data_IF_252886929394
#
_entry.id   IF_252886929394
#
_cell.length_a   1.000
_cell.length_b   1.000
_cell.length_c   1.000
_cell.angle_alpha   90.00
_cell.angle_beta   90.00
_cell.angle_gamma   90.00
#
_symmetry.space_group_name_H-M   'P 1'
#
loop_
_entity.id
_entity.type
_entity.pdbx_description
1 polymer ?
#
# COMPACT_ATOMS: atom_id res chain seq x y z
N UNK A 1 -3.02 -7.55 20.73
CA UNK A 1 -1.07 -7.19 20.71
C UNK A 1 -0.47 -7.99 20.12
N UNK A 2 -0.26 -7.74 19.01
CA UNK A 2 -0.12 -8.88 17.42
C UNK A 2 0.51 -7.77 16.76
N UNK A 3 1.43 -7.09 17.28
CA UNK A 3 2.81 -6.33 16.07
C UNK A 3 3.63 -6.93 16.75
N UNK A 4 4.15 -8.03 16.04
CA UNK A 4 5.38 -8.68 15.97
C UNK A 4 5.88 -7.90 14.50
N UNK A 5 6.96 -6.77 14.70
CA UNK A 5 7.60 -5.88 14.42
C UNK A 5 7.28 -4.74 13.31
N UNK A 6 7.67 -3.74 12.90
CA UNK A 6 7.11 -2.44 12.19
C UNK A 6 7.32 -3.34 10.65
N UNK A 7 7.49 -4.57 10.25
CA UNK A 7 7.64 -4.41 8.74
C UNK A 7 6.87 -4.25 8.39
N UNK A 8 7.05 -4.35 6.21
CA UNK A 8 6.06 -4.46 5.95
C UNK A 8 4.86 -5.36 5.86
N UNK A 9 5.37 -6.94 6.12
CA UNK A 9 4.80 -7.93 5.78
C UNK A 9 5.26 -8.63 7.67
N UNK A 10 5.07 -8.29 8.63
CA UNK A 10 5.45 -8.63 9.94
C UNK A 10 4.05 -9.00 10.67
N UNK A 11 2.81 -8.46 10.48
CA UNK A 11 1.76 -7.85 10.81
C UNK A 11 0.77 -9.41 10.39
N UNK A 12 0.12 -10.36 10.92
CA UNK A 12 -0.66 -11.32 10.22
C UNK A 12 -1.65 -10.56 9.03
N UNK A 13 -2.17 -9.70 9.20
CA UNK A 13 -2.91 -9.14 8.25
C UNK A 13 -2.63 -8.09 6.88
N UNK A 14 -0.93 -7.89 7.28
CA UNK A 14 -0.24 -7.61 5.86
C UNK A 14 0.20 -8.85 5.47
N UNK A 15 0.38 -10.10 5.84
CA UNK A 15 0.78 -11.49 5.46
C UNK A 15 -0.70 -12.13 4.68
N UNK A 16 -1.89 -11.60 5.34
CA UNK A 16 -3.11 -12.17 4.81
C UNK A 16 -3.49 -11.57 3.03
N UNK A 17 -3.51 -9.97 3.37
CA UNK A 17 -3.29 -9.46 2.17
C UNK A 17 -2.61 -9.97 1.33
N UNK A 18 -0.99 -10.04 1.54
CA UNK A 18 -0.30 -10.19 0.46
C UNK A 18 -0.57 -11.92 -0.14
N UNK A 19 -1.28 -12.78 0.71
CA UNK A 19 -1.83 -13.89 0.38
C UNK A 19 -2.39 -13.99 -0.69
N UNK A 20 -3.68 -13.10 -0.28
CA UNK A 20 -4.66 -13.16 -1.38
C UNK A 20 -4.10 -12.63 -2.69
N UNK A 21 -2.94 -11.59 -2.69
CA UNK A 21 -3.51 -10.74 -3.86
C UNK A 21 -1.87 -11.47 -4.70
N UNK A 22 -1.31 -12.37 -4.01
CA UNK A 22 -0.20 -13.44 -4.67
C UNK A 22 -0.73 -14.75 -4.88
N UNK A 23 -2.09 -15.19 -4.71
CA UNK A 23 -2.62 -16.24 -5.00
C UNK A 23 -3.15 -16.66 -6.44
N UNK A 24 -2.41 -18.05 -7.24
CA UNK A 24 -2.81 -17.71 -8.49
C UNK A 24 -4.22 -17.93 -8.94
N UNK A 25 -5.48 -18.23 -7.63
CA UNK A 25 -7.04 -18.38 -8.34
C UNK A 25 -7.50 -17.12 -7.89
N UNK A 26 -6.47 -15.87 -7.47
CA UNK A 26 -7.02 -14.36 -7.69
C UNK A 26 -7.03 -13.68 -8.71
N UNK A 27 -8.41 -13.86 -9.05
CA UNK A 27 -8.83 -12.98 -10.45
C UNK A 27 -8.68 -11.76 -10.45
N UNK A 28 -8.01 -10.71 -10.81
CA UNK A 28 -7.82 -9.26 -11.26
C UNK A 28 -7.41 -8.84 -10.18
N UNK A 29 -5.97 -9.80 -9.39
CA UNK A 29 -5.25 -8.69 -8.05
C UNK A 29 -5.24 -7.48 -8.41
N UNK A 30 -4.80 -6.78 -9.80
CA UNK A 30 -4.61 -5.20 -9.65
C UNK A 30 -5.78 -4.51 -9.23
N UNK A 31 -7.07 -5.24 -10.18
CA UNK A 31 -7.66 -4.22 -9.47
C UNK A 31 -8.18 -4.63 -7.79
N UNK A 32 -8.06 -5.39 -7.59
CA UNK A 32 -8.27 -5.89 -5.85
C UNK A 32 -6.88 -4.80 -4.91
N UNK A 33 -6.14 -4.47 -5.40
CA UNK A 33 -5.20 -3.56 -4.92
C UNK A 33 -5.97 -2.26 -5.21
N UNK A 34 -6.29 -1.98 -6.11
CA UNK A 34 -6.84 -0.48 -6.16
C UNK A 34 -8.50 -0.40 -5.37
N UNK A 35 -8.90 -1.60 -5.42
CA UNK A 35 -10.10 -1.59 -4.06
C UNK A 35 -9.94 -1.38 -2.83
N UNK A 36 -8.76 -1.66 -2.69
CA UNK A 36 -8.24 -1.65 -1.23
C UNK A 36 -7.93 -0.38 -0.49
N UNK A 37 -7.11 0.26 -1.81
CA UNK A 37 -6.77 1.55 -1.68
C UNK A 37 -7.91 2.55 -1.48
N UNK A 38 -8.78 2.51 -2.61
CA UNK A 38 -10.22 3.03 -3.05
C UNK A 38 -10.74 2.75 -1.28
N UNK A 39 -10.95 1.88 -0.90
CA UNK A 39 -11.69 1.99 0.81
C UNK A 39 -11.65 2.66 1.68
N UNK A 40 -10.06 2.52 2.12
CA UNK A 40 -8.96 3.46 2.89
C UNK A 40 -9.52 4.66 2.69
N UNK A 41 -9.74 5.24 1.38
CA UNK A 41 -9.62 6.92 0.43
C UNK A 41 -10.82 7.13 0.91
N UNK A 42 -12.23 6.53 0.81
CA UNK A 42 -13.66 6.99 0.69
C UNK A 42 -14.11 6.42 2.13
N UNK A 43 -13.37 5.59 2.77
CA UNK A 43 -13.83 5.63 3.96
C UNK A 43 -13.61 7.02 5.00
N UNK A 44 -15.34 7.05 5.22
CA UNK A 44 -15.39 8.49 6.32
C UNK A 44 -15.48 8.00 7.47
N UNK A 45 -15.25 7.16 8.18
CA UNK A 45 -15.44 6.41 9.36
C UNK A 45 -14.09 5.92 9.56
N UNK A 46 -13.53 5.46 10.72
CA UNK A 46 -12.48 4.77 11.53
C UNK A 46 -12.05 3.71 10.33
N UNK A 47 -11.06 3.83 10.01
CA UNK A 47 -9.95 2.77 9.37
C UNK A 47 -9.44 2.00 10.33
N UNK A 48 -9.54 0.16 10.36
CA UNK A 48 -9.51 -0.68 11.17
C UNK A 48 -8.48 -1.32 10.75
N UNK A 49 -7.23 -2.30 11.52
CA UNK A 49 -6.30 -2.69 11.37
C UNK A 49 -5.90 -3.81 9.70
N UNK A 50 -7.39 -4.10 9.73
CA UNK A 50 -6.47 -4.92 8.07
C UNK A 50 -6.42 -4.07 7.40
N UNK A 51 -7.87 -3.07 7.43
CA UNK A 51 -7.64 -2.09 5.85
C UNK A 51 -6.63 -0.70 5.75
N UNK A 52 -6.02 -0.98 6.90
CA UNK A 52 -4.83 -0.42 7.02
C UNK A 52 -3.36 -0.88 6.42
N UNK A 53 -3.76 -2.19 6.87
CA UNK A 53 -2.26 -2.89 6.27
C UNK A 53 -2.49 -3.33 5.15
N UNK A 54 -3.23 -3.49 4.63
CA UNK A 54 -4.19 -3.81 3.06
C UNK A 54 -3.22 -2.53 2.24
N UNK A 55 -3.51 -1.33 3.00
CA UNK A 55 -3.40 -0.09 2.28
C UNK A 55 -1.64 0.06 2.04
N UNK A 56 -0.92 -0.52 3.39
CA UNK A 56 0.31 -0.56 2.83
C UNK A 56 0.95 -1.45 2.05
N UNK A 57 1.01 -2.73 2.54
CA UNK A 57 0.92 -3.47 1.62
C UNK A 57 1.20 -3.05 -0.27
N UNK A 58 -0.31 -2.85 -0.40
CA UNK A 58 -0.96 -2.20 -1.81
C UNK A 58 -0.12 -0.67 -2.08
N UNK A 59 0.23 -0.38 -1.38
CA UNK A 59 0.58 1.00 -1.93
C UNK A 59 2.32 0.79 -1.76
N UNK A 60 2.91 -0.45 -1.29
CA UNK A 60 3.96 -1.01 -2.07
C UNK A 60 4.41 -1.24 -3.01
N UNK A 61 2.98 -2.26 -3.44
CA UNK A 61 2.93 -2.83 -4.66
C UNK A 61 2.73 -2.21 -5.89
N UNK A 62 1.99 -1.35 -5.83
CA UNK A 62 1.99 0.14 -6.40
C UNK A 62 3.49 0.48 -6.85
N UNK A 63 4.15 1.01 -6.29
CA UNK A 63 5.71 1.37 -6.02
C UNK A 63 6.48 0.05 -7.02
N UNK A 64 6.49 -0.87 -6.44
CA UNK A 64 7.31 -2.10 -7.00
C UNK A 64 6.61 -2.51 -8.83
N UNK A 65 5.07 -2.15 -8.75
CA UNK A 65 4.77 -2.12 -10.69
C UNK A 65 5.45 -0.97 -11.14
N UNK A 66 5.31 0.36 -10.78
CA UNK A 66 5.90 1.52 -11.51
C UNK A 66 7.25 1.53 -11.40
N UNK A 67 8.45 0.88 -10.57
CA UNK A 67 9.86 0.65 -10.77
C UNK A 67 10.29 -0.48 -11.01
N UNK A 68 9.79 -1.51 -11.33
CA UNK A 68 10.45 -2.69 -11.90
C UNK A 68 11.01 -3.46 -10.96
N UNK A 69 10.85 -3.81 -9.82
CA UNK A 69 11.67 -3.94 -8.49
C UNK A 69 12.43 -3.43 -7.42
N UNK A 70 13.56 -2.59 -8.54
CA UNK A 70 15.08 -2.30 -8.71
C UNK A 70 14.91 -1.46 -7.14
N UNK A 71 13.83 -0.81 -6.98
CA UNK A 71 13.93 0.56 -6.07
C UNK A 71 13.88 -0.53 -4.44
N UNK A 72 13.01 -1.50 -4.60
CA UNK A 72 12.74 -1.94 -3.03
C UNK A 72 14.71 -2.81 -3.11
N UNK A 73 14.90 -3.20 -3.17
CA UNK A 73 16.87 -3.82 -3.29
C UNK A 73 17.74 -2.76 -3.21
N UNK A 74 17.46 -1.85 -3.61
CA UNK A 74 18.17 -0.28 -2.61
C UNK A 74 17.93 0.45 -1.90
N UNK A 75 16.65 -0.05 -1.42
CA UNK A 75 15.99 0.63 -0.43
C UNK A 75 15.86 0.18 1.35
N UNK A 76 15.76 -1.54 0.95
CA UNK A 76 14.96 -1.95 1.97
C UNK A 76 16.17 -3.61 2.05
N UNK A 77 16.27 -3.90 3.34
CA UNK A 77 16.86 -4.96 3.85
C UNK A 77 16.33 -5.91 4.65
N UNK A 78 16.39 -7.03 4.51
CA UNK A 78 15.78 -8.15 5.27
C UNK A 78 14.94 -8.16 6.46
N UNK A 79 15.22 -7.24 7.38
CA UNK A 79 15.01 -7.07 8.29
C UNK A 79 12.97 -6.13 7.62
N UNK A 80 13.22 -5.29 6.56
CA UNK A 80 12.14 -4.74 5.92
C UNK A 80 10.82 -5.33 4.90
N UNK A 81 11.81 -6.23 4.58
CA UNK A 81 11.33 -7.34 3.49
C UNK A 81 11.28 -8.35 3.36
N UNK A 82 11.21 -9.28 4.03
CA UNK A 82 11.84 -10.88 4.47
C UNK A 82 12.74 -11.16 2.50
N UNK A 83 13.47 -11.84 2.30
CA UNK A 83 14.17 -12.34 1.36
C UNK A 83 12.81 -13.60 0.94
N UNK A 84 12.20 -14.10 1.42
CA UNK A 84 10.97 -15.13 0.89
C UNK A 84 9.83 -14.20 -0.32
N UNK A 85 9.73 -12.87 0.62
CA UNK A 85 8.55 -12.12 0.35
C UNK A 85 9.00 -10.78 -1.26
N UNK A 86 10.65 -11.17 -1.12
CA UNK A 86 11.20 -10.23 -2.12
C UNK A 86 11.02 -11.38 -3.53
N UNK A 87 11.17 -12.55 -3.15
CA UNK A 87 11.11 -13.79 -4.59
C UNK A 87 9.90 -13.79 -4.91
N UNK A 88 8.75 -13.60 -3.88
CA UNK A 88 7.04 -13.95 -4.83
C UNK A 88 7.41 -12.39 -5.05
N UNK A 89 7.10 -11.46 -4.65
CA UNK A 89 6.93 -9.74 -5.34
C UNK A 89 7.90 -10.29 -6.73
N UNK A 90 9.06 -10.79 -7.23
CA UNK A 90 9.66 -11.11 -8.51
C UNK A 90 8.58 -12.00 -9.15
N UNK A 91 7.94 -13.03 -8.81
CA UNK A 91 7.05 -13.91 -9.47
C UNK A 91 5.68 -13.26 -9.65
N UNK A 92 5.37 -12.03 -8.92
CA UNK A 92 4.39 -11.16 -9.16
C UNK A 92 4.25 -10.11 -10.04
N UNK A 93 5.57 -9.49 -9.94
CA UNK A 93 5.44 -8.65 -11.07
C UNK A 93 5.83 -9.24 -12.51
N UNK A 94 6.63 -10.39 -12.24
CA UNK A 94 6.33 -11.33 -13.63
C UNK A 94 5.30 -11.84 -14.20
N UNK A 95 4.08 -12.14 -13.24
CA UNK A 95 2.74 -12.14 -13.62
C UNK A 95 1.72 -10.99 -14.19
N UNK A 96 1.95 -9.97 -13.65
CA UNK A 96 0.63 -8.76 -13.71
C UNK A 96 2.00 -7.02 -14.51
N UNK A 97 2.84 -7.60 -14.37
CA UNK A 97 3.57 -6.51 -14.94
C UNK A 97 3.43 -5.97 -16.31
N UNK A 98 2.81 -7.11 -17.39
CA UNK A 98 2.61 -6.49 -18.63
C UNK A 98 0.88 -6.13 -18.62
N UNK A 99 0.39 -6.95 -18.05
CA UNK A 99 -1.17 -6.13 -17.70
C UNK A 99 -1.37 -4.93 -17.01
N UNK A 100 -0.34 -4.37 -16.20
CA UNK A 100 -0.71 -3.20 -15.61
C UNK A 100 0.27 -2.54 -16.55
N UNK A 101 1.26 -2.60 -17.38
CA UNK A 101 1.75 -1.55 -18.35
C UNK A 101 0.59 -1.25 -19.49
N UNK A 102 -0.16 -2.19 -19.81
CA UNK A 102 -0.85 -1.77 -20.49
C UNK A 102 -2.37 -1.49 -20.17
N UNK A 103 -2.91 -1.64 -19.29
CA UNK A 103 -4.31 -1.68 -18.55
C UNK A 103 -4.69 -0.69 -17.20
N UNK A 104 -3.55 -0.83 -16.51
CA UNK A 104 -4.02 -0.47 -15.52
C UNK A 104 -2.87 1.04 -14.91
N UNK A 105 -1.36 0.84 -15.77
CA UNK A 105 -0.56 1.97 -15.19
C UNK A 105 -0.90 3.43 -15.66
N UNK A 106 -1.55 3.99 -16.16
CA UNK A 106 -2.54 5.50 -16.50
C UNK A 106 -3.77 5.34 -16.46
N UNK A 107 -4.31 4.48 -15.85
CA UNK A 107 -5.66 4.36 -15.55
C UNK A 107 -6.28 5.10 -14.17
N UNK A 108 -7.17 6.25 -14.58
CA UNK A 108 -7.58 7.18 -13.43
C UNK A 108 -8.96 6.66 -13.20
N UNK A 109 -8.53 7.05 -11.72
CA UNK A 109 -9.94 6.20 -10.50
C UNK A 109 -10.67 7.37 -9.85
N UNK A 110 -11.88 7.15 -9.77
CA UNK A 110 -13.02 7.96 -9.27
C UNK A 110 -13.08 7.85 -7.57
N UNK A 111 -12.44 9.00 -6.83
CA UNK A 111 -13.00 8.91 -5.61
C UNK A 111 -13.85 9.76 -5.07
N UNK A 112 -13.94 9.45 -3.58
CA UNK A 112 -15.08 10.78 -2.98
C UNK A 112 -14.08 11.80 -1.64
N UNK A 113 -14.20 12.70 -2.03
CA UNK A 113 -13.62 13.35 -1.13
C UNK A 113 -14.42 13.94 -0.02
N UNK A 114 -14.05 13.92 1.05
CA UNK A 114 -14.86 14.44 2.31
C UNK A 114 -15.35 15.86 2.49
N UNK A 115 -15.07 16.45 2.06
CA UNK A 115 -15.69 18.04 1.64
C UNK A 115 -16.42 18.00 0.59
N UNK A 116 -17.79 17.78 1.41
CA UNK A 116 -18.81 18.21 0.22
C UNK A 116 -19.23 17.26 -0.85
N UNK A 117 -18.91 15.98 -0.80
CA UNK A 117 -19.12 14.55 -1.44
C UNK A 117 -19.18 14.83 -2.66
N UNK A 118 -18.08 15.43 -3.22
CA UNK A 118 -17.29 15.92 -4.32
C UNK A 118 -16.40 14.53 -4.59
N UNK A 119 -16.31 14.38 -6.24
CA UNK A 119 -16.22 12.94 -6.96
C UNK A 119 -14.74 13.97 -7.45
N UNK A 120 -13.52 12.94 -7.31
CA UNK A 120 -12.14 13.64 -8.02
C UNK A 120 -12.00 12.33 -8.85
N UNK A 121 -11.23 12.74 -9.39
CA UNK A 121 -10.80 11.66 -10.51
C UNK A 121 -8.84 11.56 -10.63
N UNK A 122 -8.43 10.35 -10.13
CA UNK A 122 -7.01 10.61 -9.39
C UNK A 122 -6.28 9.59 -9.99
N UNK A 123 -4.70 9.98 -10.38
CA UNK A 123 -3.75 8.34 -11.03
C UNK A 123 -3.59 7.53 -9.59
N UNK A 124 -3.06 6.06 -9.95
CA UNK A 124 -3.10 5.48 -9.36
C UNK A 124 -2.12 5.55 -7.95
N UNK A 125 -0.72 6.13 -8.21
CA UNK A 125 -0.03 6.79 -7.36
C UNK A 125 -0.53 7.73 -6.28
N UNK A 126 -1.32 8.32 -7.09
CA UNK A 126 -2.43 9.39 -6.06
C UNK A 126 -3.30 8.87 -5.32
N UNK A 127 -3.60 8.10 -5.55
CA UNK A 127 -4.34 7.47 -4.48
C UNK A 127 -3.69 6.18 -4.02
N UNK A 128 -2.52 5.71 -3.69
CA UNK A 128 -2.05 5.10 -3.18
C UNK A 128 -1.43 6.08 -2.07
N UNK A 129 -1.03 7.33 -2.23
CA UNK A 129 -0.46 8.49 -1.81
C UNK A 129 -1.65 8.90 -0.29
N UNK A 130 -2.67 9.02 -1.09
CA UNK A 130 -3.96 9.43 -0.18
C UNK A 130 -4.23 7.94 0.71
N UNK A 131 -4.01 7.40 0.76
CA UNK A 131 -4.58 6.25 0.95
C UNK A 131 -3.52 5.68 2.41
N UNK A 132 -2.57 6.36 2.15
CA UNK A 132 -1.16 5.97 3.18
C UNK A 132 -1.43 7.39 4.17
N UNK A 133 -2.07 8.81 3.37
CA UNK A 133 -1.84 9.55 4.41
C UNK A 133 -3.22 9.88 5.29
N UNK A 134 -4.05 8.84 4.70
CA UNK A 134 -5.28 8.46 6.19
C UNK A 134 -4.46 7.10 6.64
N UNK A 135 -4.30 6.43 6.89
CA UNK A 135 -3.44 5.78 7.36
C UNK A 135 -2.53 5.99 8.55
N UNK A 136 -1.65 7.56 8.60
CA UNK A 136 -0.98 8.21 9.25
C UNK A 136 -2.27 9.30 10.00
N UNK A 137 -2.84 9.05 10.10
CA UNK A 137 -3.57 9.82 10.96
C UNK A 137 -4.63 9.24 12.08
N UNK A 138 -3.83 9.49 12.99
CA UNK A 138 -4.20 9.06 14.58
C UNK A 138 -5.77 9.62 14.69
N UNK A 139 -6.85 10.18 13.99
CA UNK A 139 -8.22 10.66 14.18
C UNK A 139 -8.91 9.40 13.42
N UNK A 140 -7.87 8.86 12.83
CA UNK A 140 -9.62 7.90 11.99
C UNK A 140 -8.74 6.32 11.53
N UNK A 141 -7.25 6.43 12.23
CA UNK A 141 -6.67 5.41 11.68
C UNK A 141 -6.44 4.24 12.96
N UNK A 142 -6.98 2.84 13.08
CA UNK A 142 -6.88 2.32 14.02
C UNK A 142 -5.57 1.99 14.72
N UNK A 143 -4.23 1.31 13.60
CA UNK A 143 -2.99 1.08 13.74
C UNK A 143 -2.30 2.19 13.96
N UNK A 144 -2.95 3.24 13.15
CA UNK A 144 -2.10 4.47 13.69
C UNK A 144 -2.22 4.88 15.03
N UNK A 145 -3.30 5.20 15.53
CA UNK A 145 -3.99 5.21 16.97
C UNK A 145 -3.33 4.14 18.28
N UNK A 146 -2.76 2.56 17.69
CA UNK A 146 -2.36 1.90 18.23
C UNK A 146 -0.60 1.91 18.59
N UNK A 147 -0.14 2.25 17.18
CA UNK A 147 1.30 2.48 17.61
C UNK A 147 1.82 3.78 17.95
N UNK A 148 0.91 4.61 17.81
CA UNK A 148 0.95 6.25 18.83
C UNK A 148 1.39 6.16 20.24
N UNK A 149 0.85 4.92 21.17
CA UNK A 149 1.41 4.37 22.37
C UNK A 149 2.42 3.38 22.43
N UNK A 150 3.13 3.05 21.47
CA UNK A 150 4.50 2.35 21.23
C UNK A 150 5.62 3.22 21.35
N UNK A 151 6.91 2.44 21.92
CA UNK A 151 8.21 3.34 21.17
C UNK A 151 8.80 3.00 20.00
N UNK A 152 7.78 2.18 19.03
CA UNK A 152 8.19 1.87 18.00
C UNK A 152 7.33 3.14 17.03
N UNK A 153 6.50 3.39 17.45
CA UNK A 153 5.50 4.59 16.53
C UNK A 153 6.64 5.29 15.52
N UNK A 154 7.57 5.52 16.08
CA UNK A 154 8.88 6.64 14.77
C UNK A 154 9.19 5.85 13.83
N UNK A 155 9.54 4.48 14.05
CA UNK A 155 10.03 3.72 12.61
C UNK A 155 8.85 3.15 11.90
N UNK A 156 8.00 2.78 12.59
CA UNK A 156 6.62 2.44 12.08
C UNK A 156 5.94 3.75 10.59
N UNK A 157 6.29 5.01 11.13
CA UNK A 157 5.95 6.09 10.86
C UNK A 157 7.02 6.52 9.85
N UNK A 158 8.22 6.18 10.14
CA UNK A 158 9.38 6.49 9.01
C UNK A 158 9.31 5.24 7.73
N UNK A 159 8.78 4.40 8.35
CA UNK A 159 8.63 3.29 6.95
C UNK A 159 7.61 3.61 6.33
N UNK A 160 6.30 4.08 6.50
CA UNK A 160 5.62 4.29 5.52
C UNK A 160 5.60 5.98 4.96
N UNK A 161 6.89 6.58 5.39
CA UNK A 161 6.87 7.82 5.14
C UNK A 161 7.58 7.68 3.95
N UNK A 162 8.46 6.44 3.76
CA UNK A 162 9.39 6.09 2.63
C UNK A 162 8.54 5.52 1.46
N UNK A 163 7.73 5.07 1.54
CA UNK A 163 6.54 4.86 0.47
C UNK A 163 5.73 6.35 -0.16
N UNK A 164 5.01 7.10 0.95
CA UNK A 164 4.64 8.23 0.60
C UNK A 164 5.89 9.06 -0.42
N UNK A 165 7.08 9.05 0.03
CA UNK A 165 7.77 10.15 -0.43
C UNK A 165 8.07 9.53 -2.36
N UNK A 166 8.40 7.96 -2.02
CA UNK A 166 8.43 7.62 -3.72
C UNK A 166 7.27 7.34 -4.09
N UNK A 167 5.92 7.19 -4.02
CA UNK A 167 4.51 7.59 -4.53
C UNK A 167 4.71 9.49 -4.61
N UNK A 168 5.61 10.31 -4.53
CA UNK A 168 5.35 11.50 -4.84
C UNK A 168 6.31 11.91 -6.23
N UNK A 169 7.22 11.02 -6.05
CA UNK A 169 8.08 11.21 -7.02
C UNK A 169 7.90 10.10 -8.66
N UNK A 170 7.63 9.64 -8.07
CA UNK A 170 6.14 8.76 -9.07
C UNK A 170 5.31 9.26 -9.67
N UNK A 171 4.64 10.17 -9.12
CA UNK A 171 3.15 11.31 -9.57
C UNK A 171 4.33 12.16 -10.32
N UNK A 172 5.22 13.07 -9.64
CA UNK A 172 6.05 14.22 -10.37
C UNK A 172 6.96 13.68 -11.96
N UNK A 173 6.72 12.09 -12.28
CA UNK A 173 7.56 11.77 -13.36
C UNK A 173 6.27 11.10 -14.00
N UNK A 174 5.03 11.18 -13.64
CA UNK A 174 4.23 10.90 -15.17
C UNK A 174 4.15 12.04 -15.79
#
# INVERSE_FOLDING_TARGET
MGAWGAGYFDSDMSCDCWAELRHENTENALELIITYLQNVVNNNSYIEVDETDAAIVCSLLVIVLFTNYNWINETFTEKDIPKYVQEELEIFLNRYQKNWDENYKNKQIEIKIKIGEQKEVVSIPKLANLSLKQVLNPKISESCELWVETEYYDEWKQRIQILVDKLEQIQTSQ
#
